data_IF_059422438161
#
_entry.id   IF_059422438161
#
_cell.length_a   1.000
_cell.length_b   1.000
_cell.length_c   1.000
_cell.angle_alpha   90.00
_cell.angle_beta   90.00
_cell.angle_gamma   90.00
#
_symmetry.space_group_name_H-M   'P 1'
#
loop_
_entity.id
_entity.type
_entity.pdbx_description
1 polymer ?
#
# COMPACT_ATOMS: atom_id res chain seq x y z
N UNK A 1 33.37 -29.31 -36.04
CA UNK A 1 32.82 -28.24 -36.79
C UNK A 1 31.31 -28.47 -37.21
N UNK A 2 29.47 -27.59 -36.87
CA UNK A 2 28.66 -27.82 -37.51
C UNK A 2 27.80 -29.49 -37.80
N UNK A 3 26.70 -29.15 -36.85
CA UNK A 3 25.42 -28.26 -36.37
C UNK A 3 24.15 -28.83 -35.76
N UNK A 4 24.04 -29.20 -35.42
CA UNK A 4 22.12 -29.64 -35.16
C UNK A 4 21.18 -28.41 -35.56
N UNK A 5 20.30 -29.34 -36.21
CA UNK A 5 19.47 -28.58 -36.40
C UNK A 5 18.18 -28.22 -35.24
N UNK A 6 18.19 -27.06 -35.12
CA UNK A 6 17.14 -26.95 -33.79
C UNK A 6 16.00 -25.92 -34.79
N UNK A 7 14.49 -27.18 -34.74
CA UNK A 7 13.93 -26.65 -35.55
C UNK A 7 12.86 -25.72 -35.05
N UNK A 8 13.25 -24.81 -36.03
CA UNK A 8 11.49 -23.35 -35.35
C UNK A 8 10.37 -23.53 -35.19
N UNK A 9 10.08 -23.41 -34.03
CA UNK A 9 8.70 -23.10 -33.80
C UNK A 9 8.85 -21.58 -32.83
N UNK A 10 8.17 -21.16 -32.90
CA UNK A 10 8.08 -19.92 -32.32
C UNK A 10 6.75 -20.06 -31.92
N UNK A 11 6.74 -20.69 -30.56
CA UNK A 11 5.58 -20.69 -29.74
C UNK A 11 4.86 -18.90 -29.67
N UNK A 12 4.14 -18.87 -30.93
CA UNK A 12 2.84 -18.04 -30.79
C UNK A 12 1.80 -17.57 -29.03
N UNK A 13 2.72 -16.86 -28.60
CA UNK A 13 2.47 -16.32 -27.51
C UNK A 13 1.22 -15.39 -27.88
N UNK A 14 -0.19 -16.06 -28.18
CA UNK A 14 -1.44 -15.65 -28.16
C UNK A 14 -2.26 -15.84 -26.75
N UNK A 15 -1.07 -14.72 -26.22
CA UNK A 15 -1.53 -13.75 -24.72
C UNK A 15 -2.50 -12.98 -24.79
N UNK A 16 -3.73 -12.74 -25.70
CA UNK A 16 -4.53 -12.27 -26.15
C UNK A 16 -4.60 -10.90 -25.36
N UNK A 17 -4.46 -10.12 -26.24
CA UNK A 17 -4.74 -8.09 -26.60
C UNK A 17 -5.52 -7.72 -26.22
N UNK A 18 -6.35 -8.98 -25.35
CA UNK A 18 -7.93 -8.30 -24.76
C UNK A 18 -8.06 -8.33 -23.31
N UNK A 19 -6.76 -8.21 -22.35
CA UNK A 19 -6.99 -7.83 -21.41
C UNK A 19 -6.69 -6.34 -20.86
N UNK A 20 -6.60 -5.70 -21.52
CA UNK A 20 -6.46 -4.51 -20.99
C UNK A 20 -7.67 -2.92 -20.31
N UNK A 21 -8.91 -3.88 -20.34
CA UNK A 21 -9.85 -3.65 -19.15
C UNK A 21 -11.06 -4.44 -18.64
N UNK A 22 -9.65 -5.20 -18.06
CA UNK A 22 -10.71 -6.13 -16.53
C UNK A 22 -9.87 -6.08 -15.70
N UNK A 23 -8.53 -5.77 -15.17
CA UNK A 23 -7.77 -6.06 -14.19
C UNK A 23 -8.40 -4.82 -13.20
N UNK A 24 -8.60 -5.26 -11.98
CA UNK A 24 -8.79 -4.21 -11.05
C UNK A 24 -7.87 -3.48 -10.88
N UNK A 25 -7.95 -2.04 -10.76
CA UNK A 25 -6.58 -1.23 -11.26
C UNK A 25 -6.17 -0.92 -9.98
N UNK A 26 -6.59 -1.82 -8.42
CA UNK A 26 -5.38 -2.03 -7.51
C UNK A 26 -5.23 -3.48 -7.04
N UNK A 27 -3.64 -4.12 -7.17
CA UNK A 27 -3.29 -4.88 -6.64
C UNK A 27 -2.53 -5.00 -5.49
N UNK A 28 -2.78 -5.91 -4.85
CA UNK A 28 -1.78 -6.41 -3.65
C UNK A 28 -0.56 -7.07 -4.09
N UNK A 29 -0.04 -6.04 -3.57
CA UNK A 29 1.61 -6.28 -3.89
C UNK A 29 2.50 -7.58 -2.52
N UNK A 30 2.21 -7.30 -1.38
CA UNK A 30 2.73 -8.19 -0.46
C UNK A 30 2.79 -6.88 0.93
N UNK A 31 4.03 -7.73 1.62
CA UNK A 31 4.20 -7.07 2.82
C UNK A 31 5.52 -6.48 2.91
N UNK A 32 5.75 -5.13 3.84
CA UNK A 32 7.13 -4.45 3.98
C UNK A 32 7.12 -3.99 5.40
N UNK A 33 8.16 -4.90 5.89
CA UNK A 33 8.91 -4.37 7.29
C UNK A 33 10.03 -3.32 7.43
N UNK A 34 8.86 -2.71 8.35
CA UNK A 34 9.91 -1.46 8.40
C UNK A 34 9.72 -1.13 10.10
N UNK A 35 11.33 -0.92 10.96
CA UNK A 35 11.08 -0.76 12.24
C UNK A 35 10.12 -0.78 13.16
N UNK A 36 9.86 -2.25 12.97
CA UNK A 36 8.82 -2.74 13.93
C UNK A 36 7.15 -2.99 13.72
N UNK A 37 6.98 -2.57 12.65
CA UNK A 37 6.11 -2.27 11.77
C UNK A 37 6.09 -3.24 10.52
N UNK A 38 4.76 -3.62 10.26
CA UNK A 38 4.39 -4.50 9.13
C UNK A 38 3.26 -3.52 8.56
N UNK A 39 3.37 -3.58 7.33
CA UNK A 39 2.58 -2.66 5.68
C UNK A 39 2.33 -3.30 5.04
N UNK A 40 0.90 -3.59 5.25
CA UNK A 40 0.47 -4.26 3.55
C UNK A 40 0.74 -3.22 2.36
N UNK A 41 1.09 -3.61 1.24
CA UNK A 41 1.66 -2.73 0.20
C UNK A 41 0.70 -2.94 -1.13
N UNK A 42 -0.07 -1.84 -1.84
CA UNK A 42 -0.92 -2.33 -2.83
C UNK A 42 -0.10 -1.38 -3.53
N UNK A 43 -0.54 -1.55 -5.06
CA UNK A 43 -0.22 -0.79 -6.17
C UNK A 43 -1.62 -0.48 -6.84
N UNK A 44 -1.44 0.97 -7.24
CA UNK A 44 -2.50 1.19 -7.83
C UNK A 44 -2.66 2.14 -9.15
N UNK A 45 -2.99 1.49 -10.58
CA UNK A 45 -2.44 2.02 -11.56
C UNK A 45 -3.72 2.76 -11.80
N UNK A 46 -2.91 4.33 -12.15
CA UNK A 46 -3.94 5.31 -12.32
C UNK A 46 -3.74 6.56 -13.59
N UNK A 47 -5.12 6.39 -14.66
CA UNK A 47 -4.65 7.20 -15.72
C UNK A 47 -3.78 8.22 -15.56
N UNK A 48 -2.95 8.67 -16.21
CA UNK A 48 -2.30 10.07 -16.65
C UNK A 48 -3.47 11.27 -17.05
N UNK A 49 -3.32 12.45 -16.26
CA UNK A 49 -4.32 13.25 -17.14
C UNK A 49 -3.51 13.68 -18.68
N UNK A 50 -4.69 13.92 -19.63
CA UNK A 50 -3.87 14.43 -20.54
C UNK A 50 -4.18 16.09 -20.74
N UNK A 51 -3.05 16.51 -20.81
CA UNK A 51 -2.78 18.05 -20.93
C UNK A 51 -3.40 18.44 -22.14
N UNK A 52 -4.66 19.01 -22.75
CA UNK A 52 -5.49 19.66 -23.67
C UNK A 52 -4.33 20.48 -24.57
N UNK A 53 -2.86 20.78 -24.16
CA UNK A 53 -2.29 21.34 -25.45
C UNK A 53 -1.07 20.30 -26.65
N UNK A 54 -2.22 19.24 -26.52
CA UNK A 54 -1.05 18.09 -27.73
C UNK A 54 -2.65 17.67 -28.47
N UNK A 55 -3.27 18.57 -28.91
CA UNK A 55 -4.23 18.77 -29.47
C UNK A 55 -4.19 18.72 -30.91
N UNK A 56 -3.07 19.03 -31.55
CA UNK A 56 -3.06 19.09 -32.93
C UNK A 56 -2.08 18.37 -33.31
N UNK A 57 -2.64 16.67 -33.18
CA UNK A 57 -2.49 15.83 -34.80
C UNK A 57 -3.52 14.64 -34.13
N UNK A 58 -4.37 14.77 -35.42
CA UNK A 58 -5.23 13.19 -35.47
C UNK A 58 -4.47 11.89 -35.67
N UNK A 59 -3.74 11.45 -35.00
CA UNK A 59 -3.15 9.92 -35.15
C UNK A 59 -4.30 9.13 -34.42
N UNK A 60 -4.39 7.78 -35.37
CA UNK A 60 -5.72 7.71 -35.82
C UNK A 60 -5.83 5.89 -33.98
N UNK A 61 -4.90 6.07 -33.46
CA UNK A 61 -4.70 5.43 -31.77
C UNK A 61 -4.56 6.20 -30.70
N UNK A 62 -6.10 6.81 -29.85
CA UNK A 62 -5.89 7.53 -28.72
C UNK A 62 -5.25 5.99 -27.96
N UNK A 63 -3.88 6.99 -27.11
CA UNK A 63 -3.54 6.03 -26.33
C UNK A 63 -3.55 6.43 -24.76
N UNK A 64 -4.11 6.27 -23.95
CA UNK A 64 -4.07 6.48 -22.52
C UNK A 64 -3.04 5.95 -21.96
N UNK A 65 -2.17 7.19 -21.41
CA UNK A 65 -1.08 6.99 -20.11
C UNK A 65 -1.28 6.48 -18.79
N UNK A 66 -0.61 5.68 -18.10
CA UNK A 66 -1.20 4.99 -16.73
C UNK A 66 0.51 5.55 -15.97
N UNK A 67 0.41 5.72 -14.92
CA UNK A 67 1.13 5.44 -13.61
C UNK A 67 0.60 4.56 -12.76
N UNK A 68 1.55 4.50 -11.81
CA UNK A 68 1.27 2.99 -10.40
C UNK A 68 1.71 3.94 -9.29
N UNK A 69 0.53 4.14 -8.55
CA UNK A 69 0.61 4.80 -7.01
C UNK A 69 1.26 3.80 -6.31
N UNK A 70 2.18 3.81 -5.60
CA UNK A 70 2.23 2.72 -4.61
C UNK A 70 1.47 3.03 -2.87
N UNK A 71 0.53 2.32 -2.63
CA UNK A 71 0.37 2.65 -1.35
C UNK A 71 0.67 1.87 -0.20
N UNK A 72 0.78 2.65 0.87
CA UNK A 72 1.36 1.30 2.26
C UNK A 72 0.44 1.52 3.39
N UNK A 73 -0.10 0.14 3.96
CA UNK A 73 -1.39 0.30 4.85
C UNK A 73 -0.78 0.02 6.15
N UNK A 74 -1.23 0.07 7.33
CA UNK A 74 -0.13 -0.86 8.53
C UNK A 74 -1.25 -2.03 9.19
N UNK A 75 -0.36 -2.89 9.41
CA UNK A 75 -1.31 -4.16 9.38
C UNK A 75 -1.19 -4.58 11.07
N UNK A 76 0.13 -4.19 11.47
CA UNK A 76 0.71 -4.48 12.76
C UNK A 76 2.16 -3.84 13.33
N UNK A 77 2.17 -3.27 14.47
CA UNK A 77 3.35 -2.45 15.30
C UNK A 77 3.56 -2.67 15.98
N UNK A 78 4.70 -2.25 16.95
CA UNK A 78 4.39 -1.67 18.60
C UNK A 78 3.59 -0.83 18.78
N UNK A 79 3.90 -0.89 19.85
CA UNK A 79 2.65 0.42 20.45
C UNK A 79 3.25 1.63 20.38
N UNK A 80 5.00 2.03 20.63
CA UNK A 80 5.87 3.08 20.13
C UNK A 80 5.60 3.46 18.57
N UNK A 81 5.80 2.53 17.45
CA UNK A 81 5.55 2.76 16.23
C UNK A 81 4.33 3.17 16.31
N UNK A 82 2.76 2.61 16.51
CA UNK A 82 1.77 2.96 16.10
C UNK A 82 1.40 4.72 16.69
N UNK A 83 1.91 4.84 17.66
CA UNK A 83 2.02 6.17 18.15
C UNK A 83 3.22 7.23 17.21
N UNK A 84 4.19 6.37 16.78
CA UNK A 84 4.49 7.46 15.67
C UNK A 84 3.88 7.32 14.80
N UNK A 85 3.24 6.67 13.83
CA UNK A 85 2.51 6.65 12.97
C UNK A 85 1.17 7.46 12.96
N UNK A 86 0.89 7.25 14.31
CA UNK A 86 -0.61 8.70 14.78
C UNK A 86 -0.24 10.30 14.41
N UNK A 87 1.09 10.42 14.76
CA UNK A 87 1.72 11.74 14.53
C UNK A 87 2.02 11.94 13.06
N UNK A 88 2.28 11.28 12.07
CA UNK A 88 2.90 10.95 10.82
C UNK A 88 1.44 11.91 9.80
N UNK A 89 0.88 13.14 9.54
CA UNK A 89 0.20 13.14 8.96
C UNK A 89 0.83 12.99 7.30
N UNK A 90 2.00 12.78 7.06
CA UNK A 90 1.84 12.55 5.38
C UNK A 90 1.91 11.27 4.96
N UNK A 91 1.38 10.20 5.91
CA UNK A 91 1.54 8.87 5.36
C UNK A 91 0.73 8.08 6.15
N UNK A 92 0.03 8.44 7.26
CA UNK A 92 -1.16 7.88 7.60
C UNK A 92 -2.54 7.97 7.36
N UNK A 93 -2.94 6.41 7.02
CA UNK A 93 -4.17 6.16 6.93
C UNK A 93 -5.43 7.31 6.84
N UNK A 94 -6.38 7.72 6.65
CA UNK A 94 -7.34 8.56 6.69
C UNK A 94 -8.50 7.89 7.90
N UNK A 95 -8.68 6.33 7.79
CA UNK A 95 -9.19 5.20 9.01
C UNK A 95 -8.63 4.67 9.78
N UNK A 96 -6.96 5.64 10.17
CA UNK A 96 -6.17 4.72 11.38
C UNK A 96 -6.56 5.54 12.14
N UNK A 97 -6.53 6.77 12.43
CA UNK A 97 -7.13 7.40 13.65
C UNK A 97 -8.40 7.32 14.74
N UNK A 98 -9.35 7.02 13.50
CA UNK A 98 -11.07 7.25 14.13
C UNK A 98 -10.71 5.23 15.02
N UNK A 99 -10.10 4.38 13.99
CA UNK A 99 -9.75 3.26 14.37
C UNK A 99 -9.06 2.91 15.23
N UNK A 100 -8.16 3.65 15.63
CA UNK A 100 -6.94 3.35 16.45
C UNK A 100 -7.54 3.99 17.58
N UNK A 101 -8.23 5.40 18.00
CA UNK A 101 -8.64 5.91 19.16
C UNK A 101 -10.16 4.54 19.77
N UNK A 102 -10.88 4.57 18.65
CA UNK A 102 -12.40 3.35 19.40
C UNK A 102 -11.59 2.02 19.90
N UNK A 103 -10.46 1.69 19.71
CA UNK A 103 -9.78 0.37 20.36
C UNK A 103 -8.42 0.43 20.75
N UNK A 104 -8.05 1.38 21.29
CA UNK A 104 -6.50 1.45 21.95
C UNK A 104 -6.66 0.65 23.68
N UNK A 105 -7.65 0.88 23.79
CA UNK A 105 -7.91 0.14 25.47
C UNK A 105 -7.40 -1.02 24.95
N UNK A 106 -8.16 -1.54 24.27
CA UNK A 106 -8.14 -3.14 24.03
C UNK A 106 -6.07 -3.53 24.26
N UNK A 107 -5.10 -2.84 23.70
CA UNK A 107 -3.81 -2.71 24.06
C UNK A 107 -3.24 -1.76 24.82
N UNK A 108 -3.76 -0.55 25.49
CA UNK A 108 -3.11 0.02 26.32
C UNK A 108 -4.10 -0.23 28.21
N UNK A 109 -3.28 -1.24 28.73
CA UNK A 109 -3.64 -1.24 29.72
C UNK A 109 -3.25 0.53 30.61
N UNK A 110 -4.81 0.95 31.17
CA UNK A 110 -4.53 2.23 32.63
C UNK A 110 -3.59 1.04 33.57
N UNK A 111 -2.90 1.96 33.96
CA UNK A 111 -1.78 1.47 35.37
C UNK A 111 -2.59 1.34 36.45
N UNK A 112 -3.43 0.11 36.65
CA UNK A 112 -4.16 -0.15 37.39
C UNK A 112 -3.58 -0.47 39.24
N UNK A 113 -2.42 0.05 39.23
CA UNK A 113 -1.45 -0.22 40.24
C UNK A 113 -0.65 1.13 41.10
N UNK A 114 -1.44 2.19 41.06
CA UNK A 114 -1.12 3.58 41.38
C UNK A 114 -2.01 3.72 42.55
N UNK A 115 -2.72 2.78 43.67
CA UNK A 115 -3.64 2.75 44.83
C UNK A 115 -2.54 2.35 45.95
N UNK A 116 -1.51 2.21 45.81
CA UNK A 116 -0.82 1.59 47.16
C UNK A 116 0.47 3.03 47.44
N UNK A 117 0.10 3.98 47.77
CA UNK A 117 0.87 4.97 48.67
C UNK A 117 0.60 6.08 48.81
N UNK A 118 -0.73 6.41 49.02
CA UNK A 118 -1.47 7.29 50.25
C UNK A 118 -2.08 6.41 51.47
N UNK A 119 -0.99 6.39 52.20
CA UNK A 119 -1.09 5.50 53.93
C UNK A 119 -0.05 5.47 55.01
N UNK A 120 1.00 6.31 53.84
CA UNK A 120 2.29 6.96 55.52
C UNK A 120 3.17 7.70 55.26
N UNK A 121 1.77 8.97 55.20
CA UNK A 121 1.64 10.30 55.73
C UNK A 121 1.04 10.51 56.92
N UNK A 122 0.19 9.61 57.86
CA UNK A 122 -0.63 9.60 58.92
C UNK A 122 -0.45 8.57 59.64
N UNK A 123 0.94 8.53 60.24
CA UNK A 123 1.08 8.21 61.60
C UNK A 123 2.92 8.80 62.44
#
# INVERSE_FOLDING_TARGET
MKRLSASSRPTKCTLSLSLSLHTDPVQEWGEEEDDGAIFGITLRREPVPQSSDAAEQPTTFSFVQYHTVKSRRLKAATLERLVTHLLDSEHREPDFLPVFLSTYRAFTCPDEDSDSEYNLMQL
#
